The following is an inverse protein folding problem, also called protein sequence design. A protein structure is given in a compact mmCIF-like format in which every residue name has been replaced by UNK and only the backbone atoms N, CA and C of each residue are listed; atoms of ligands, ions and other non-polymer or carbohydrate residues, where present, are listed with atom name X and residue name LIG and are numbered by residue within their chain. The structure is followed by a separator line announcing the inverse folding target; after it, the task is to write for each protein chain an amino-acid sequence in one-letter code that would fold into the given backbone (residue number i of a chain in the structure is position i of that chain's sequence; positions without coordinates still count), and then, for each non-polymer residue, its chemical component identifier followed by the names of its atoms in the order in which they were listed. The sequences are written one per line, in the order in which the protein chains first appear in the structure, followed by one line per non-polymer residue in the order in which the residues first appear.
data_IF_929424671448
#
_entry.id   IF_929424671448
#
_cell.length_a   1.000
_cell.length_b   1.000
_cell.length_c   1.000
_cell.angle_alpha   90.00
_cell.angle_beta   90.00
_cell.angle_gamma   90.00
#
_symmetry.space_group_name_H-M   'P 1'
#
loop_
_entity.id
_entity.type
_entity.pdbx_description
1 polymer ?
#
# COMPACT_ATOMS: atom_id res chain seq x y z
N UNK A 1 -31.20 -4.66 5.32
CA UNK A 1 -31.62 -3.88 6.34
C UNK A 1 -30.31 -4.23 7.46
N UNK A 2 -30.54 -5.69 8.26
CA UNK A 2 -29.69 -5.82 9.44
C UNK A 2 -28.36 -6.19 9.09
N UNK A 3 -27.75 -6.67 7.92
CA UNK A 3 -26.53 -7.16 7.45
C UNK A 3 -25.71 -5.89 7.24
N UNK A 4 -26.72 -5.21 6.55
CA UNK A 4 -25.77 -3.32 6.15
C UNK A 4 -25.16 -3.28 7.64
N UNK A 5 -26.90 -2.84 8.35
CA UNK A 5 -26.29 -1.67 9.89
C UNK A 5 -25.33 -2.78 10.20
N UNK A 6 -25.27 -3.89 10.63
CA UNK A 6 -23.96 -5.18 11.12
C UNK A 6 -22.93 -4.35 10.44
N UNK A 7 -22.49 -4.49 9.20
CA UNK A 7 -21.06 -3.53 8.51
C UNK A 7 -20.81 -2.60 8.49
N UNK A 8 -22.03 -1.51 8.82
CA UNK A 8 -21.66 -0.24 8.88
C UNK A 8 -21.16 0.04 10.11
N UNK A 9 -21.57 -0.73 11.60
CA UNK A 9 -21.00 -0.61 12.76
C UNK A 9 -20.19 -1.54 13.16
N UNK A 10 -19.65 -2.20 12.12
CA UNK A 10 -18.16 -3.26 11.78
C UNK A 10 -17.33 -1.64 11.48
N UNK A 11 -17.51 -1.38 10.47
CA UNK A 11 -16.39 -0.59 9.91
C UNK A 11 -16.25 0.55 10.34
N UNK A 12 -17.22 1.23 11.14
CA UNK A 12 -17.33 2.67 12.18
C UNK A 12 -16.78 2.37 13.39
N UNK A 13 -16.61 1.29 13.69
CA UNK A 13 -15.90 0.60 15.11
C UNK A 13 -14.21 0.61 14.79
N UNK A 14 -14.23 0.07 13.99
CA UNK A 14 -12.59 0.03 13.27
C UNK A 14 -12.44 1.69 13.47
N UNK A 15 -12.69 2.44 12.24
CA UNK A 15 -12.21 3.62 12.08
C UNK A 15 -12.15 4.44 13.36
N UNK A 16 -13.00 3.94 14.34
CA UNK A 16 -13.22 5.33 15.30
C UNK A 16 -11.77 4.62 16.38
N UNK A 17 -11.54 3.36 16.15
CA UNK A 17 -10.05 3.55 16.92
C UNK A 17 -9.35 3.84 16.45
N UNK A 18 -8.94 3.43 15.15
CA UNK A 18 -7.82 4.54 14.20
C UNK A 18 -8.12 5.57 14.61
N UNK A 19 -8.97 6.61 14.56
CA UNK A 19 -9.58 8.18 14.90
C UNK A 19 -9.28 8.61 16.14
N UNK A 20 -9.34 7.52 17.07
CA UNK A 20 -8.95 7.50 18.58
C UNK A 20 -7.21 7.89 18.32
N UNK A 21 -6.42 6.45 18.07
CA UNK A 21 -5.46 6.62 18.06
C UNK A 21 -4.24 8.08 17.37
N UNK A 22 -5.04 8.41 16.31
CA UNK A 22 -4.72 9.62 15.30
C UNK A 22 -4.55 10.92 16.33
N UNK A 23 -6.44 11.16 16.78
CA UNK A 23 -6.18 12.03 18.10
C UNK A 23 -5.72 12.67 19.24
N UNK A 24 -5.54 10.82 20.08
CA UNK A 24 -4.65 11.02 21.33
C UNK A 24 -2.94 11.32 20.57
N UNK A 25 -2.55 10.64 19.32
CA UNK A 25 -1.24 11.34 19.13
C UNK A 25 -1.03 13.22 18.86
N UNK A 26 -2.18 13.23 18.11
CA UNK A 26 -1.47 14.76 17.93
C UNK A 26 -2.04 15.69 19.12
N UNK A 27 -3.21 15.12 20.18
CA UNK A 27 -3.09 15.74 21.54
C UNK A 27 -2.41 15.92 22.11
N UNK A 28 -1.32 14.48 22.53
CA UNK A 28 -0.23 14.18 23.21
C UNK A 28 1.05 14.67 22.43
N UNK A 29 1.40 15.81 21.88
CA UNK A 29 2.06 16.13 21.27
C UNK A 29 2.98 16.18 20.02
N UNK A 30 2.45 15.89 18.57
CA UNK A 30 2.81 16.10 17.37
C UNK A 30 2.83 17.55 17.27
N UNK A 31 4.17 18.06 17.67
CA UNK A 31 4.79 19.27 17.30
C UNK A 31 5.14 19.52 16.24
N UNK A 32 5.34 18.69 15.73
CA UNK A 32 6.06 18.12 13.96
C UNK A 32 5.36 19.24 12.91
N UNK A 33 4.13 18.30 13.03
CA UNK A 33 2.88 18.86 11.96
C UNK A 33 2.64 20.68 12.48
N UNK A 34 2.00 20.53 13.78
CA UNK A 34 1.75 21.99 14.46
C UNK A 34 2.60 22.82 13.71
N UNK A 35 4.08 22.46 13.96
CA UNK A 35 4.37 23.96 13.63
C UNK A 35 5.23 24.03 11.34
N UNK A 36 4.27 23.09 11.16
CA UNK A 36 4.21 23.29 9.56
C UNK A 36 5.82 21.85 8.91
N UNK A 37 6.13 21.20 9.67
CA UNK A 37 6.67 20.36 9.47
C UNK A 37 6.04 18.75 9.10
N UNK A 38 7.44 18.29 8.49
CA UNK A 38 6.55 16.48 8.17
C UNK A 38 8.00 16.04 8.89
N UNK A 39 7.08 14.26 9.78
CA UNK A 39 8.13 13.67 10.49
C UNK A 39 9.53 13.32 10.30
N UNK A 40 9.48 13.30 9.00
CA UNK A 40 11.28 13.25 8.39
C UNK A 40 11.33 13.73 7.25
N UNK A 41 12.75 13.36 6.59
CA UNK A 41 13.76 13.50 5.26
C UNK A 41 12.74 13.46 4.42
N UNK A 42 12.76 11.73 4.24
CA UNK A 42 11.67 11.21 3.40
C UNK A 42 10.78 12.00 2.95
N UNK A 43 9.51 11.89 3.71
CA UNK A 43 8.31 12.36 2.94
C UNK A 43 8.80 14.16 2.44
N UNK A 44 9.58 14.67 3.10
CA UNK A 44 10.08 16.03 2.12
C UNK A 44 10.33 15.48 1.13
N UNK A 45 11.51 14.87 0.85
CA UNK A 45 11.92 14.48 -0.37
C UNK A 45 10.97 14.01 -1.30
N UNK A 46 9.49 13.39 -0.81
CA UNK A 46 8.16 12.52 -1.38
C UNK A 46 8.06 13.74 -2.72
N UNK A 47 7.70 15.04 -1.53
CA UNK A 47 6.64 16.07 -1.89
C UNK A 47 7.16 16.52 -2.90
N UNK A 48 8.74 16.95 -3.18
CA UNK A 48 9.39 17.80 -3.97
C UNK A 48 9.58 17.36 -4.74
N UNK A 49 9.93 15.50 -5.14
CA UNK A 49 9.75 14.90 -5.89
C UNK A 49 8.19 14.71 -6.84
N UNK A 50 6.97 15.11 -5.96
CA UNK A 50 5.73 15.20 -6.60
C UNK A 50 5.38 16.30 -6.88
N UNK A 51 6.21 17.29 -6.80
CA UNK A 51 5.84 18.67 -7.20
C UNK A 51 6.58 18.43 -8.29
N UNK A 52 7.51 18.48 -8.28
CA UNK A 52 8.14 18.28 -9.76
C UNK A 52 7.79 17.23 -10.98
N UNK A 53 7.24 16.41 -10.42
CA UNK A 53 6.35 15.44 -11.43
C UNK A 53 5.44 15.86 -12.12
N UNK A 54 4.54 16.98 -11.32
CA UNK A 54 3.32 17.61 -11.54
C UNK A 54 3.85 19.18 -12.74
N UNK A 55 5.13 19.74 -12.15
CA UNK A 55 5.91 20.83 -13.11
C UNK A 55 6.36 20.24 -14.06
N UNK A 56 6.94 19.54 -14.44
CA UNK A 56 7.64 18.74 -15.48
C UNK A 56 6.54 18.05 -16.45
N UNK A 57 5.66 17.06 -16.13
CA UNK A 57 5.20 16.31 -16.57
C UNK A 57 6.12 14.71 -16.86
N UNK A 58 7.30 15.21 -16.13
CA UNK A 58 8.23 13.85 -16.45
C UNK A 58 8.22 13.11 -15.74
N UNK A 59 7.41 12.10 -15.87
CA UNK A 59 6.45 10.94 -15.77
C UNK A 59 7.92 9.76 -15.24
N UNK A 60 8.81 9.43 -16.11
CA UNK A 60 10.21 8.89 -15.80
C UNK A 60 10.81 9.08 -15.22
N UNK A 61 11.46 10.87 -15.06
CA UNK A 61 11.77 11.51 -14.68
C UNK A 61 11.99 11.46 -13.30
N UNK A 62 13.68 10.66 -12.49
CA UNK A 62 13.30 10.08 -11.21
C UNK A 62 14.84 11.35 -10.73
N UNK A 63 15.28 12.46 -11.49
CA UNK A 63 16.46 12.86 -10.66
C UNK A 63 15.81 14.20 -9.47
N UNK A 64 17.06 14.29 -8.90
CA UNK A 64 16.54 15.52 -8.07
C UNK A 64 17.97 16.28 -8.63
N UNK A 65 17.86 17.19 -8.94
CA UNK A 65 19.18 18.51 -8.98
C UNK A 65 19.73 18.71 -8.00
N UNK A 66 18.92 18.98 -6.82
CA UNK A 66 19.55 19.74 -5.43
C UNK A 66 19.59 18.33 -4.63
N UNK A 67 19.62 17.45 -4.85
CA UNK A 67 20.44 16.50 -4.04
C UNK A 67 21.80 15.86 -4.26
N UNK A 68 22.78 15.57 -3.06
CA UNK A 68 23.94 15.38 -3.58
C UNK A 68 24.53 16.33 -4.65
N UNK A 69 24.76 17.46 -4.05
CA UNK A 69 25.79 18.63 -5.02
C UNK A 69 26.75 18.32 -4.77
N UNK A 70 27.85 18.38 -6.09
CA UNK A 70 27.62 19.12 -7.20
C UNK A 70 26.80 17.95 -8.48
N UNK A 71 26.69 16.73 -7.97
CA UNK A 71 26.30 15.80 -8.73
C UNK A 71 24.80 15.39 -9.37
N UNK A 72 23.77 15.87 -8.32
CA UNK A 72 22.35 15.53 -8.10
C UNK A 72 22.62 14.16 -7.61
N UNK A 73 21.34 13.78 -7.63
CA UNK A 73 20.52 12.69 -6.88
C UNK A 73 19.87 12.04 -7.66
N UNK A 74 19.22 10.40 -7.27
CA UNK A 74 17.88 10.10 -7.86
C UNK A 74 17.59 9.25 -7.18
N UNK A 75 16.22 9.15 -6.97
CA UNK A 75 15.27 8.12 -6.01
C UNK A 75 14.99 6.94 -6.71
N UNK A 76 15.38 6.08 -6.25
CA UNK A 76 14.43 4.59 -6.74
C UNK A 76 12.99 4.45 -6.57
N UNK A 77 12.79 5.46 -5.84
CA UNK A 77 11.27 4.78 -5.82
C UNK A 77 10.21 4.94 -6.76
N UNK A 78 8.90 4.53 -6.50
CA UNK A 78 8.16 4.84 -8.07
C UNK A 78 7.34 5.12 -7.81
N UNK A 79 6.44 5.09 -8.62
CA UNK A 79 5.08 5.97 -8.46
C UNK A 79 3.19 6.18 -8.18
N UNK A 80 3.56 4.84 -7.85
CA UNK A 80 2.24 4.66 -7.09
C UNK A 80 2.02 5.60 -5.90
N UNK A 81 2.92 5.63 -5.23
CA UNK A 81 2.61 6.66 -3.89
C UNK A 81 2.16 7.90 -4.49
N UNK A 82 3.58 8.38 -5.23
CA UNK A 82 3.17 10.03 -5.92
C UNK A 82 1.78 10.49 -6.74
N UNK A 83 0.63 9.25 -7.01
CA UNK A 83 -0.47 9.16 -7.80
C UNK A 83 -1.25 9.50 -6.85
N UNK A 84 -1.27 8.56 -5.44
CA UNK A 84 -1.83 8.91 -4.25
C UNK A 84 -1.85 10.25 -3.70
N UNK A 85 -0.62 10.83 -3.33
CA UNK A 85 -0.16 11.98 -2.98
C UNK A 85 -1.24 13.24 -4.01
N UNK A 86 -0.71 13.55 -5.17
CA UNK A 86 -1.46 14.28 -6.41
C UNK A 86 -3.31 14.15 -6.33
N UNK A 87 -3.44 12.60 -6.34
CA UNK A 87 -5.29 12.69 -5.92
C UNK A 87 -5.68 13.21 -4.53
N UNK A 88 -4.89 12.81 -3.64
CA UNK A 88 -5.62 13.63 -2.35
C UNK A 88 -4.84 15.11 -2.44
N UNK A 89 -4.41 15.43 -3.50
CA UNK A 89 -3.94 16.92 -2.95
C UNK A 89 -4.87 17.71 -3.75
N UNK A 90 -5.33 16.91 -5.01
CA UNK A 90 -6.28 17.85 -6.15
C UNK A 90 -7.26 18.67 -5.75
N UNK A 91 -8.49 18.25 -4.50
CA UNK A 91 -9.50 18.80 -3.92
C UNK A 91 -8.93 19.98 -3.38
N UNK A 92 -8.00 19.73 -2.63
CA UNK A 92 -8.03 21.17 -1.67
C UNK A 92 -6.60 22.64 -2.84
N UNK A 93 -6.15 21.75 -3.83
CA UNK A 93 -5.23 22.63 -4.60
C UNK A 93 -6.04 23.70 -5.59
N UNK A 94 -7.34 23.72 -5.49
CA UNK A 94 -8.61 24.42 -6.05
C UNK A 94 -8.32 25.75 -5.08
N UNK A 95 -8.13 25.62 -3.64
CA UNK A 95 -7.96 26.56 -2.43
C UNK A 95 -6.77 27.71 -2.00
N UNK A 96 -6.19 26.48 -2.15
CA UNK A 96 -4.69 26.77 -0.97
C UNK A 96 -4.02 27.04 -2.05
N UNK A 97 -3.78 26.48 -3.24
CA UNK A 97 -2.47 26.22 -4.15
C UNK A 97 -2.04 24.56 -4.26
N UNK A 98 -1.37 24.25 -5.51
CA UNK A 98 -0.93 22.82 -5.42
C UNK A 98 0.52 22.19 -4.15
N UNK A 99 0.95 23.49 -4.12
CA UNK A 99 2.00 22.89 -3.17
C UNK A 99 1.73 22.78 -1.10
N UNK A 100 0.76 23.89 -1.52
CA UNK A 100 0.24 23.60 0.50
C UNK A 100 -1.15 22.33 0.22
N UNK A 101 -1.54 22.33 -0.67
CA UNK A 101 -2.73 20.82 -0.56
C UNK A 101 -2.02 19.86 -0.45
N UNK A 102 -0.84 19.88 -1.75
CA UNK A 102 0.50 18.61 -1.36
C UNK A 102 0.88 18.31 0.02
N UNK A 103 1.32 19.51 0.95
CA UNK A 103 1.63 19.32 1.91
C UNK A 103 0.77 18.65 3.29
N UNK A 104 -0.50 19.10 3.07
CA UNK A 104 -1.82 18.41 4.06
C UNK A 104 -2.37 17.44 3.19
N UNK A 105 -1.82 16.62 1.92
CA UNK A 105 -1.52 15.30 1.37
C UNK A 105 -0.60 14.13 2.35
N UNK A 106 0.35 15.03 2.31
CA UNK A 106 1.59 13.82 3.05
C UNK A 106 1.13 14.00 4.84
N UNK A 107 0.83 14.82 5.17
CA UNK A 107 0.38 14.85 6.43
C UNK A 107 -0.69 13.72 6.46
N UNK A 108 -1.84 13.85 5.79
CA UNK A 108 -2.94 12.92 5.88
C UNK A 108 -2.42 11.58 5.33
N UNK A 109 -1.87 10.94 4.21
CA UNK A 109 -1.67 9.64 3.51
C UNK A 109 -1.37 8.76 4.40
N UNK A 110 -0.77 8.67 5.35
CA UNK A 110 -0.40 7.78 6.30
C UNK A 110 -1.71 6.95 7.62
N UNK A 111 -2.22 8.29 8.05
CA UNK A 111 -3.17 7.91 8.81
C UNK A 111 -4.69 7.36 7.79
N UNK A 112 -5.01 7.84 6.50
CA UNK A 112 -6.40 7.24 5.99
C UNK A 112 -5.48 5.86 5.16
N UNK A 113 -4.31 5.71 4.72
CA UNK A 113 -3.92 4.06 4.79
C UNK A 113 -4.12 3.18 5.53
N UNK A 114 -3.37 3.95 7.10
CA UNK A 114 -3.39 3.24 7.94
C UNK A 114 -4.95 2.75 8.19
N UNK A 115 -6.46 3.62 8.67
CA UNK A 115 -8.01 3.41 8.49
C UNK A 115 -7.91 2.32 8.00
N UNK A 116 -7.58 2.14 6.17
CA UNK A 116 -7.81 1.21 5.07
C UNK A 116 -7.26 -0.28 5.62
N UNK A 117 -5.78 -0.29 5.83
CA UNK A 117 -5.02 -1.40 6.12
C UNK A 117 -6.02 -1.84 7.05
N UNK A 118 -6.47 -1.20 8.70
CA UNK A 118 -7.25 -1.67 9.49
C UNK A 118 -8.62 -2.67 9.21
N UNK A 119 -9.57 -1.89 8.31
CA UNK A 119 -10.59 -2.66 7.43
C UNK A 119 -9.84 -4.10 7.04
N UNK A 120 -8.73 -3.80 5.82
CA UNK A 120 -8.52 -4.66 5.27
C UNK A 120 -8.38 -5.76 6.20
N UNK A 121 -7.59 -5.93 7.15
CA UNK A 121 -7.38 -6.99 8.25
C UNK A 121 -8.61 -7.62 8.91
N UNK A 122 -9.69 -6.49 8.77
CA UNK A 122 -11.04 -7.04 9.25
C UNK A 122 -11.44 -8.06 8.18
N UNK A 123 -11.03 -7.59 6.95
CA UNK A 123 -11.62 -8.08 5.48
C UNK A 123 -11.08 -9.88 5.48
N UNK A 124 -9.57 -9.45 5.24
CA UNK A 124 -8.55 -11.09 5.42
C UNK A 124 -8.65 -11.70 6.26
N UNK A 125 -8.88 -11.68 7.60
CA UNK A 125 -9.05 -12.13 8.87
C UNK A 125 -10.31 -13.19 8.81
N UNK A 126 -11.68 -12.63 8.32
CA UNK A 126 -13.00 -13.06 8.75
C UNK A 126 -12.93 -14.84 8.20
N UNK A 127 -12.53 -15.28 6.73
CA UNK A 127 -12.59 -16.37 6.80
C UNK A 127 -11.68 -17.42 7.94
N UNK A 128 -10.90 -16.93 8.57
CA UNK A 128 -9.69 -17.87 9.49
C UNK A 128 -11.00 -17.40 10.95
N UNK A 129 -11.14 -16.50 11.19
CA UNK A 129 -11.61 -16.10 12.68
C UNK A 129 -13.26 -15.96 12.77
N UNK A 130 -13.75 -16.03 11.87
CA UNK A 130 -15.71 -15.53 11.76
C UNK A 130 -15.58 -13.81 11.96
N UNK A 131 -16.18 -13.16 12.15
CA UNK A 131 -16.60 -11.79 11.33
C UNK A 131 -16.65 -10.58 12.49
N UNK A 132 -17.31 -11.40 14.02
CA UNK A 132 -17.01 -10.72 15.51
C UNK A 132 -15.12 -10.34 16.16
N UNK A 133 -14.45 -11.85 15.46
CA UNK A 133 -13.14 -11.51 16.05
C UNK A 133 -12.53 -10.83 15.02
N UNK A 134 -12.78 -11.29 13.67
CA UNK A 134 -12.27 -10.22 12.17
C UNK A 134 -12.33 -8.63 12.52
N UNK A 135 -13.54 -7.95 13.07
CA UNK A 135 -13.38 -6.19 13.54
C UNK A 135 -12.58 -6.35 14.96
N UNK A 136 -12.44 -7.62 15.63
CA UNK A 136 -11.55 -6.82 17.32
C UNK A 136 -9.89 -7.30 16.59
N UNK A 137 -9.90 -8.28 15.51
CA UNK A 137 -8.14 -8.27 14.75
C UNK A 137 -8.02 -7.05 14.03
N UNK A 138 -9.07 -5.84 13.58
CA UNK A 138 -9.14 -4.64 12.79
C UNK A 138 -8.35 -3.39 14.10
N UNK A 139 -9.37 -3.96 14.85
CA UNK A 139 -9.14 -2.89 16.29
C UNK A 139 -7.72 -2.95 16.80
N UNK A 140 -7.36 -3.90 16.96
CA UNK A 140 -6.40 -4.15 17.43
C UNK A 140 -4.93 -4.19 16.54
N UNK A 141 -5.20 -4.20 15.52
CA UNK A 141 -4.05 -3.96 14.28
C UNK A 141 -3.92 -1.97 14.13
N UNK A 142 -5.03 -1.40 14.63
CA UNK A 142 -4.82 0.04 14.57
C UNK A 142 -3.83 0.59 15.90
N UNK A 143 -3.25 -0.67 16.80
CA UNK A 143 -2.93 -0.01 18.16
C UNK A 143 -1.58 -1.23 18.07
N UNK A 144 -0.80 -1.86 16.96
CA UNK A 144 -0.07 -2.48 17.16
C UNK A 144 1.50 -1.43 16.74
N UNK A 145 2.30 -1.75 17.94
CA UNK A 145 2.96 -0.84 17.72
C UNK A 145 4.13 -1.12 16.66
N UNK A 146 4.28 -1.90 16.32
CA UNK A 146 5.45 -2.48 14.80
C UNK A 146 4.65 -1.63 14.05
N UNK A 147 3.01 -1.00 13.51
CA UNK A 147 2.93 -0.34 12.30
C UNK A 147 2.55 1.53 12.84
N UNK A 148 2.51 1.23 13.84
CA UNK A 148 2.17 3.30 14.24
C UNK A 148 3.44 3.75 14.18
N UNK A 149 4.90 3.48 13.93
CA UNK A 149 5.81 4.06 13.89
C UNK A 149 5.80 5.06 12.41
N UNK A 150 5.36 4.07 11.11
CA UNK A 150 5.18 4.28 10.42
C UNK A 150 3.56 4.84 9.97
N UNK A 151 2.70 4.76 10.57
CA UNK A 151 1.47 5.66 10.32
C UNK A 151 1.35 6.67 11.20
N UNK A 152 2.50 7.75 11.41
CA UNK A 152 1.98 8.37 12.22
C UNK A 152 1.75 9.51 11.21
N UNK A 153 0.64 10.70 11.97
CA UNK A 153 0.68 11.99 11.34
C UNK A 153 1.71 12.66 10.33
N UNK A 154 1.75 12.99 9.28
CA UNK A 154 2.77 14.00 8.83
C UNK A 154 4.24 13.15 8.60
N UNK A 155 3.97 11.72 8.08
CA UNK A 155 5.05 10.73 7.24
C UNK A 155 4.18 10.20 5.95
N UNK A 156 5.16 11.18 5.27
CA UNK A 156 4.20 10.81 3.51
C UNK A 156 5.29 9.42 2.98
N UNK A 157 5.47 8.70 3.52
CA UNK A 157 6.13 7.49 2.80
C UNK A 157 4.81 6.35 2.63
N UNK A 158 5.63 5.21 2.17
CA UNK A 158 5.18 4.34 1.45
C UNK A 158 5.12 3.08 1.99
N UNK A 159 6.12 2.79 3.17
CA UNK A 159 5.36 1.82 4.53
C UNK A 159 4.29 1.57 4.68
N UNK A 160 3.27 2.21 4.80
CA UNK A 160 1.98 2.06 5.51
C UNK A 160 1.37 1.51 4.15
N UNK A 161 1.26 1.86 3.21
CA UNK A 161 0.64 1.13 1.28
C UNK A 161 0.93 0.14 1.22
N UNK A 162 2.77 -0.58 1.63
CA UNK A 162 3.18 -1.63 1.29
C UNK A 162 2.09 -2.71 2.54
N UNK A 163 2.52 -2.53 3.88
CA UNK A 163 1.35 -2.94 4.61
C UNK A 163 -0.05 -3.12 4.32
N UNK A 164 -0.84 -2.47 3.47
CA UNK A 164 -2.03 -2.37 3.71
C UNK A 164 -2.19 -3.44 2.41
N UNK A 165 -1.21 -3.23 1.32
CA UNK A 165 -1.04 -4.37 0.23
C UNK A 165 -0.59 -5.75 0.79
N UNK A 166 0.21 -5.58 1.69
CA UNK A 166 0.65 -7.31 1.97
C UNK A 166 -0.46 -7.98 2.54
N UNK A 167 -1.34 -7.47 3.67
CA UNK A 167 -2.30 -7.58 4.43
C UNK A 167 -3.39 -8.07 2.95
N UNK A 168 -3.71 -7.17 2.17
CA UNK A 168 -4.88 -7.22 1.24
C UNK A 168 -4.35 -8.65 0.22
N UNK A 169 -3.22 -8.89 0.02
CA UNK A 169 -2.42 -10.19 -0.70
C UNK A 169 -2.71 -11.45 -0.14
N UNK A 170 -2.73 -11.56 1.79
CA UNK A 170 -3.01 -12.24 2.43
C UNK A 170 -4.13 -12.33 2.66
N UNK A 171 -5.35 -11.96 2.49
CA UNK A 171 -6.78 -11.92 2.38
C UNK A 171 -7.33 -12.79 1.29
N UNK A 172 -6.77 -11.96 0.21
CA UNK A 172 -6.93 -12.92 -1.34
C UNK A 172 -6.51 -14.18 -1.43
N UNK A 173 -5.20 -14.18 -0.84
CA UNK A 173 -4.80 -15.86 -0.65
C UNK A 173 -5.13 -16.95 0.32
N UNK A 174 -5.88 -16.44 1.34
CA UNK A 174 -6.65 -17.05 2.27
C UNK A 174 -7.52 -17.29 1.90
N UNK A 175 -8.47 -16.25 1.17
CA UNK A 175 -9.56 -17.02 0.81
C UNK A 175 -9.64 -17.59 -0.46
N UNK A 176 -8.83 -18.25 -1.37
CA UNK A 176 -8.16 -18.80 -2.68
C UNK A 176 -8.20 -19.95 -1.88
N UNK A 177 -7.57 -20.21 -0.71
CA UNK A 177 -7.18 -21.56 -0.22
C UNK A 177 -8.59 -22.51 0.73
N UNK A 178 -9.10 -20.97 1.30
CA UNK A 178 -10.57 -21.81 2.48
C UNK A 178 -11.32 -21.59 1.53
N UNK A 179 -12.21 -20.78 0.44
CA UNK A 179 -13.52 -20.63 0.10
C UNK A 179 -13.12 -21.05 -1.22
N UNK A 180 -13.53 -22.29 -1.92
CA UNK A 180 -13.81 -23.23 -3.10
C UNK A 180 -14.44 -21.89 -4.11
N UNK A 181 -15.52 -21.10 -4.13
CA UNK A 181 -15.89 -20.47 -4.97
C UNK A 181 -15.24 -19.18 -5.62
N UNK A 182 -15.39 -19.19 -6.22
CA UNK A 182 -14.16 -18.02 -7.17
C UNK A 182 -12.73 -18.17 -6.46
N UNK A 183 -12.01 -19.32 -5.42
CA UNK A 183 -10.71 -19.55 -5.28
C UNK A 183 -9.52 -18.93 -6.50
N UNK A 184 -10.18 -18.93 -7.56
CA UNK A 184 -9.21 -19.03 -8.95
C UNK A 184 -9.58 -17.04 -8.80
N UNK A 185 -10.29 -16.75 -8.58
CA UNK A 185 -10.65 -15.09 -9.39
C UNK A 185 -9.55 -14.41 -8.08
N UNK A 186 -10.07 -15.11 -6.78
CA UNK A 186 -8.97 -14.84 -5.78
C UNK A 186 -7.35 -15.13 -5.87
N UNK A 187 -6.92 -15.81 -6.65
CA UNK A 187 -5.46 -16.04 -6.43
C UNK A 187 -5.24 -14.94 -7.67
N UNK A 188 -5.98 -15.36 -8.52
CA UNK A 188 -5.57 -14.22 -9.51
C UNK A 188 -5.52 -12.51 -8.97
N UNK A 189 -6.63 -12.53 -8.56
CA UNK A 189 -6.65 -10.93 -7.09
C UNK A 189 -5.34 -10.52 -6.65
N UNK A 190 -4.94 -11.81 -5.32
CA UNK A 190 -3.68 -12.21 -4.74
C UNK A 190 -2.71 -11.69 -6.01
N UNK A 191 -2.15 -12.56 -6.52
CA UNK A 191 -1.32 -12.04 -7.92
C UNK A 191 -1.34 -10.44 -8.23
N UNK A 192 -2.34 -10.28 -8.41
CA UNK A 192 -2.15 -8.80 -9.28
C UNK A 192 -1.58 -7.47 -7.76
N UNK A 193 -2.29 -7.98 -6.58
CA UNK A 193 -2.11 -6.82 -5.44
C UNK A 193 -0.53 -6.98 -4.98
N UNK A 194 0.05 -8.52 -5.27
CA UNK A 194 1.23 -8.51 -5.18
C UNK A 194 2.00 -7.73 -5.87
N UNK A 195 1.81 -8.04 -7.31
CA UNK A 195 2.71 -7.32 -8.54
C UNK A 195 2.76 -5.93 -7.85
N UNK A 196 1.51 -5.35 -7.79
CA UNK A 196 1.07 -4.03 -7.17
C UNK A 196 2.13 -3.40 -6.42
N UNK A 197 2.06 -4.45 -5.32
CA UNK A 197 3.22 -4.31 -4.25
C UNK A 197 4.48 -4.48 -4.34
N UNK A 198 5.20 -5.21 -5.15
CA UNK A 198 6.35 -5.07 -5.61
C UNK A 198 6.62 -3.23 -6.46
N UNK A 199 5.44 -2.96 -6.99
CA UNK A 199 5.66 -1.86 -7.89
C UNK A 199 5.93 -0.68 -6.90
N UNK A 200 5.45 -0.93 -5.69
CA UNK A 200 5.21 0.23 -4.72
C UNK A 200 6.96 -0.19 -3.97
N UNK A 201 7.27 -1.36 -3.61
CA UNK A 201 8.57 -1.38 -2.65
C UNK A 201 9.09 -2.78 -2.96
N UNK A 202 10.18 -3.04 -3.16
CA UNK A 202 10.72 -4.76 -3.22
C UNK A 202 10.56 -5.42 -2.08
N UNK A 203 10.52 -4.69 -0.99
CA UNK A 203 9.80 -5.19 0.44
C UNK A 203 8.82 -6.11 0.32
N UNK A 204 7.71 -6.16 -1.14
CA UNK A 204 6.71 -7.11 -0.76
C UNK A 204 7.28 -8.34 -1.64
N UNK A 205 8.49 -8.48 -2.24
CA UNK A 205 8.93 -9.34 -2.31
C UNK A 205 8.68 -11.05 -1.46
N UNK A 206 9.41 -10.39 0.21
CA UNK A 206 8.94 -11.63 1.24
C UNK A 206 7.66 -12.05 1.19
N UNK A 207 6.69 -10.92 1.21
CA UNK A 207 5.19 -11.13 0.92
C UNK A 207 4.49 -12.18 0.25
N UNK A 208 5.21 -11.92 -1.14
CA UNK A 208 5.28 -12.61 -2.09
C UNK A 208 5.60 -13.91 -2.55
N UNK A 209 6.63 -14.29 -2.07
CA UNK A 209 7.40 -15.27 -1.37
C UNK A 209 6.90 -16.56 -0.48
N UNK A 210 5.88 -15.81 0.28
CA UNK A 210 4.96 -16.34 1.41
C UNK A 210 3.75 -16.82 0.69
N UNK A 211 3.41 -15.98 0.13
CA UNK A 211 2.09 -16.23 -0.45
C UNK A 211 2.38 -17.26 -1.73
N UNK A 212 2.74 -16.75 -2.44
CA UNK A 212 3.49 -18.38 -3.23
C UNK A 212 3.44 -19.64 -2.94
N UNK A 213 4.61 -19.78 -1.54
CA UNK A 213 4.96 -20.65 -0.97
C UNK A 213 3.84 -21.55 -0.26
N UNK A 214 2.71 -21.04 0.13
CA UNK A 214 1.76 -21.82 1.00
C UNK A 214 0.96 -22.06 -0.07
N UNK A 215 0.61 -21.52 -1.09
CA UNK A 215 -0.53 -21.89 -2.79
C UNK A 215 0.37 -23.40 -3.05
N UNK A 216 1.90 -23.25 -3.06
CA UNK A 216 2.49 -24.37 -4.12
C UNK A 216 2.60 -25.40 -2.98
N UNK A 217 2.60 -24.96 -1.65
CA UNK A 217 2.86 -26.48 -0.71
C UNK A 217 1.63 -27.03 -0.34
N UNK A 218 0.31 -26.34 -0.80
CA UNK A 218 -1.18 -26.78 -0.82
C UNK A 218 -1.44 -27.70 -1.83
N UNK A 219 -0.91 -27.29 -3.02
CA UNK A 219 -0.66 -28.24 -4.13
C UNK A 219 0.24 -29.61 -4.10
N UNK A 220 1.66 -29.66 -3.63
CA UNK A 220 2.51 -30.63 -3.29
C UNK A 220 1.67 -31.54 -2.12
N UNK A 221 1.21 -31.22 -1.33
CA UNK A 221 0.88 -31.94 -0.07
C UNK A 221 -0.69 -32.91 -0.65
N UNK A 222 -1.66 -31.51 -0.91
CA UNK A 222 -3.05 -32.51 -1.61
C UNK A 222 -3.04 -32.90 -3.13
N UNK A 223 -2.61 -32.64 -3.98
CA UNK A 223 -2.12 -32.67 -5.45
C UNK A 223 -3.89 -31.72 -5.88
N UNK A 224 -4.12 -32.53 -6.96
CA UNK A 224 -5.60 -32.32 -7.43
C UNK A 224 -5.57 -30.52 -8.51
N UNK A 225 -6.23 -30.93 -9.81
CA UNK A 225 -6.61 -29.67 -10.44
C UNK A 225 -6.48 -28.52 -9.77
N UNK A 226 -7.38 -28.20 -9.08
CA UNK A 226 -8.15 -27.40 -8.79
C UNK A 226 -7.18 -26.44 -7.66
N UNK A 227 -6.15 -27.43 -6.86
CA UNK A 227 -4.88 -26.38 -6.43
C UNK A 227 -3.69 -25.95 -7.71
N UNK A 228 -3.54 -27.15 -8.49
CA UNK A 228 -2.65 -26.39 -9.70
C UNK A 228 -3.95 -25.12 -10.32
N UNK A 229 -4.92 -25.10 -10.41
CA UNK A 229 -5.43 -23.88 -10.84
C UNK A 229 -5.36 -22.73 -10.44
N UNK A 230 -5.40 -23.14 -9.10
CA UNK A 230 -4.97 -21.43 -7.81
C UNK A 230 -3.68 -21.14 -8.30
N UNK A 231 -2.38 -22.24 -7.99
CA UNK A 231 -1.26 -21.75 -8.55
C UNK A 231 -0.97 -20.73 -9.83
N UNK A 232 -1.28 -21.63 -10.57
CA UNK A 232 -1.47 -20.75 -12.16
C UNK A 232 -2.38 -19.36 -12.42
N UNK A 233 -3.46 -19.19 -11.22
CA UNK A 233 -3.96 -17.90 -11.77
C UNK A 233 -3.02 -17.03 -10.39
N UNK A 234 -2.79 -17.32 -9.61
CA UNK A 234 -1.72 -16.47 -9.18
C UNK A 234 -0.70 -15.63 -9.77
N UNK A 235 0.10 -16.87 -10.36
CA UNK A 235 1.67 -16.51 -10.97
C UNK A 235 0.80 -15.53 -12.29
N UNK A 236 -0.32 -16.13 -12.98
CA UNK A 236 -0.55 -15.74 -13.90
C UNK A 236 -0.87 -13.81 -13.69
N UNK A 237 -1.88 -13.40 -12.41
CA UNK A 237 -2.22 -12.47 -11.92
C UNK A 237 -0.82 -11.44 -11.91
N UNK A 238 0.32 -11.89 -10.91
CA UNK A 238 1.60 -11.89 -10.84
C UNK A 238 2.07 -11.23 -11.89
N UNK A 239 2.39 -11.85 -12.85
CA UNK A 239 2.87 -11.77 -14.23
C UNK A 239 2.75 -10.54 -14.85
N UNK A 240 1.27 -10.49 -15.14
CA UNK A 240 0.67 -9.32 -15.64
C UNK A 240 0.41 -8.04 -15.20
N UNK A 241 0.73 -8.01 -13.54
CA UNK A 241 0.83 -7.09 -12.68
C UNK A 241 2.13 -6.51 -12.49
N UNK A 242 3.54 -7.44 -12.86
CA UNK A 242 4.23 -6.89 -13.22
C UNK A 242 4.70 -6.26 -14.50
N UNK A 243 4.15 -6.76 -15.46
CA UNK A 243 4.56 -6.79 -16.71
C UNK A 243 3.54 -5.09 -16.95
N UNK A 244 2.45 -4.57 -16.61
CA UNK A 244 2.08 -3.45 -16.59
C UNK A 244 2.79 -2.60 -15.71
N UNK A 245 3.42 -3.13 -14.15
CA UNK A 245 3.77 -2.00 -13.56
C UNK A 245 5.32 -1.53 -14.18
N UNK A 246 5.81 -2.47 -14.57
CA UNK A 246 7.21 -2.23 -15.82
C UNK A 246 6.78 -1.42 -16.67
N UNK A 247 5.95 -1.48 -17.71
CA UNK A 247 5.63 -0.47 -18.65
C UNK A 247 4.99 0.54 -18.04
N UNK A 248 4.35 1.17 -17.13
CA UNK A 248 3.94 1.97 -16.77
C UNK A 248 5.19 3.13 -15.61
N UNK A 249 6.30 1.90 -15.26
CA UNK A 249 7.41 2.83 -14.41
C UNK A 249 8.52 3.18 -15.13
N UNK A 250 8.81 2.48 -16.64
CA UNK A 250 9.73 2.48 -17.30
C UNK A 250 9.99 3.13 -18.53
N UNK A 251 8.30 2.74 -19.30
CA UNK A 251 7.83 3.56 -20.18
C UNK A 251 9.28 3.18 -21.74
N UNK A 252 9.44 4.10 -22.32
CA UNK A 252 10.53 3.45 -23.24
C UNK A 252 12.17 2.39 -22.56
N UNK A 253 12.17 2.92 -21.43
CA UNK A 253 13.70 1.84 -20.99
C UNK A 253 12.94 0.69 -20.50
N UNK A 254 11.31 -0.20 -20.62
CA UNK A 254 11.00 -0.96 -20.29
C UNK A 254 12.61 -2.24 -20.65
N UNK A 255 13.02 -2.21 -21.35
CA UNK A 255 14.27 -3.10 -21.61
C UNK A 255 15.44 -3.20 -20.77
N UNK A 256 15.99 -1.59 -20.17
CA UNK A 256 16.99 -1.55 -19.58
C UNK A 256 17.07 -2.56 -17.74
N UNK A 257 18.00 -2.87 -17.66
CA UNK A 257 18.54 -3.00 -16.33
C UNK A 257 18.57 -1.67 -15.60
N UNK A 258 18.57 -1.96 -14.36
CA UNK A 258 18.68 -0.79 -13.20
C UNK A 258 18.64 -1.34 -11.50
N UNK A 259 19.50 -1.14 -11.35
CA UNK A 259 19.47 -1.44 -9.77
C UNK A 259 18.79 -0.86 -8.65
N UNK A 260 18.21 -1.14 -8.26
CA UNK A 260 17.72 -0.65 -6.95
C UNK A 260 16.02 -0.43 -7.44
N UNK A 261 15.88 -0.98 -8.51
CA UNK A 261 14.61 -0.32 -9.52
C UNK A 261 13.44 -1.43 -9.96
N UNK A 262 12.44 -1.01 -10.31
CA UNK A 262 11.71 -1.94 -11.13
C UNK A 262 12.38 -2.24 -12.89
N UNK A 263 12.80 -3.32 -12.64
CA UNK A 263 13.47 -3.81 -14.00
C UNK A 263 13.29 -5.44 -14.78
N UNK A 264 13.99 -5.39 -15.71
CA UNK A 264 13.95 -6.79 -16.60
C UNK A 264 14.57 -8.01 -15.79
N UNK A 265 15.55 -6.98 -14.44
CA UNK A 265 16.31 -8.45 -13.75
C UNK A 265 15.97 -8.11 -12.52
#
# INVERSE_FOLDING_TARGET
MEKQRQTGLATAAVLAVVAFVHGAWWLLGDSVVTQGNLVDSDGYARLVRVLRLVETGGWFDVSLPRANWPLGGSLHWTRPLDVLLILLALPGALFVGFAKALYWAGVLISPLLHGLAALTVTWAARPLIGAGAAVVAGMLSAVAFGVLGYATIGHADHHVLVGLVAVAAFGFTLRALLISENAGGNALRAGLVLAFGVWVGTEVQVTAGLCFGVVAMKWVVEGGAGNLAVNRRMALGFLLGLMAALILERGPGVLEVQYDRLSIV
#
